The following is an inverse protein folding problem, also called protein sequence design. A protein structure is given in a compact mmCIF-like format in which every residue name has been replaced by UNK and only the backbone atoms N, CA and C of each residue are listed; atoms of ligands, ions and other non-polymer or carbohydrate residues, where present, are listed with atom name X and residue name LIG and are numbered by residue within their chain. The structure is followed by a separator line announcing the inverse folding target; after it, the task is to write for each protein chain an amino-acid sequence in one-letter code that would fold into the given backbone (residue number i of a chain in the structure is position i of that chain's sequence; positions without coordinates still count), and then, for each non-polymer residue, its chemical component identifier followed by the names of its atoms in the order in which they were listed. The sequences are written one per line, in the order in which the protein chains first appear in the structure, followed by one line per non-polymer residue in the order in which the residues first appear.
data_IF_044908783745
#
_entry.id   IF_044908783745
#
_cell.length_a   1.000
_cell.length_b   1.000
_cell.length_c   1.000
_cell.angle_alpha   90.00
_cell.angle_beta   90.00
_cell.angle_gamma   90.00
#
_symmetry.space_group_name_H-M   'P 1'
#
loop_
_entity.id
_entity.type
_entity.pdbx_description
1 polymer ?
#
# COMPACT_ATOMS: atom_id res chain seq x y z
N UNK A 1 23.69 11.71 16.60
CA UNK A 1 22.86 11.01 16.94
C UNK A 1 22.35 10.26 15.47
N UNK A 2 22.73 9.18 15.27
CA UNK A 2 22.62 8.23 13.73
C UNK A 2 21.17 8.38 13.97
N UNK A 3 19.74 8.95 13.57
CA UNK A 3 18.45 8.50 13.80
C UNK A 3 18.11 7.00 13.50
N UNK A 4 17.32 6.60 14.20
CA UNK A 4 16.71 5.27 14.42
C UNK A 4 16.31 5.35 12.30
N UNK A 5 17.11 4.61 11.36
CA UNK A 5 16.32 4.12 10.17
C UNK A 5 15.01 3.91 10.38
N UNK A 6 14.28 2.97 10.77
CA UNK A 6 12.76 2.84 11.14
C UNK A 6 11.94 3.82 11.62
N UNK A 7 12.39 4.78 12.42
CA UNK A 7 11.29 5.59 12.99
C UNK A 7 11.54 6.56 11.65
N UNK A 8 12.77 7.17 11.19
CA UNK A 8 12.83 8.26 9.99
C UNK A 8 11.48 7.01 8.99
N UNK A 9 11.81 6.27 8.40
CA UNK A 9 11.28 5.43 7.19
C UNK A 9 9.95 5.65 7.51
N UNK A 10 9.12 5.72 9.05
CA UNK A 10 8.23 5.52 9.49
C UNK A 10 7.39 6.54 9.24
N UNK A 11 7.98 7.77 9.52
CA UNK A 11 8.04 9.11 9.92
C UNK A 11 7.25 9.63 8.38
N UNK A 12 8.66 9.56 7.40
CA UNK A 12 8.36 10.17 6.13
C UNK A 12 7.20 9.31 5.36
N UNK A 13 6.61 7.64 5.32
CA UNK A 13 5.83 7.22 4.98
C UNK A 13 4.41 7.23 5.77
N UNK A 14 4.51 7.99 6.60
CA UNK A 14 3.08 8.55 7.92
C UNK A 14 2.75 7.29 8.97
N UNK A 15 3.57 6.28 8.65
CA UNK A 15 2.72 4.82 9.44
C UNK A 15 3.59 5.10 10.82
N UNK A 16 2.64 4.70 12.16
CA UNK A 16 2.31 4.78 13.13
C UNK A 16 3.16 3.41 13.39
N UNK A 17 3.11 3.24 14.97
CA UNK A 17 3.49 2.34 15.66
C UNK A 17 1.84 2.31 16.26
N UNK A 18 1.48 0.28 16.16
CA UNK A 18 0.23 0.54 16.70
C UNK A 18 0.65 0.16 18.23
N UNK A 19 -0.25 0.45 19.12
CA UNK A 19 -0.59 -0.47 20.74
C UNK A 19 -0.31 -1.78 20.51
N UNK A 20 0.38 -1.68 21.08
CA UNK A 20 0.85 -3.26 21.73
C UNK A 20 1.64 -4.20 20.51
N UNK A 21 1.67 -3.46 19.61
CA UNK A 21 2.54 -4.11 18.26
C UNK A 21 4.20 -4.12 18.46
N UNK A 22 4.95 -5.93 17.99
CA UNK A 22 6.07 -5.86 18.46
C UNK A 22 6.96 -5.18 17.35
N UNK A 23 8.20 -5.29 17.61
CA UNK A 23 9.14 -4.46 16.69
C UNK A 23 9.00 -4.87 15.18
N UNK A 24 9.08 -6.69 15.18
CA UNK A 24 9.00 -7.56 14.31
C UNK A 24 7.69 -7.15 13.06
N UNK A 25 6.63 -6.86 13.20
CA UNK A 25 5.29 -6.38 12.94
C UNK A 25 5.39 -4.82 12.51
N UNK A 26 5.68 -3.87 13.56
CA UNK A 26 5.78 -3.03 13.05
C UNK A 26 7.15 -2.47 11.37
N UNK A 27 8.04 -3.23 12.05
CA UNK A 27 9.51 -2.77 10.83
C UNK A 27 8.56 -3.70 9.75
N UNK A 28 8.06 -4.83 9.68
CA UNK A 28 7.50 -5.18 8.29
C UNK A 28 6.51 -4.20 7.52
N UNK A 29 5.52 -3.43 8.20
CA UNK A 29 4.41 -2.61 7.88
C UNK A 29 5.29 -1.29 7.37
N UNK A 30 6.68 -1.19 7.74
CA UNK A 30 7.03 0.38 7.27
C UNK A 30 8.18 -0.31 6.01
N UNK A 31 8.76 -1.53 6.02
CA UNK A 31 9.29 -1.93 5.00
C UNK A 31 8.21 -2.49 4.29
N UNK A 32 7.11 -3.30 4.27
CA UNK A 32 6.10 -3.34 3.15
C UNK A 32 5.63 -2.08 2.30
N UNK A 33 5.67 -0.61 2.74
CA UNK A 33 5.14 0.27 2.06
C UNK A 33 6.53 0.83 1.17
N UNK A 34 7.61 1.06 2.43
CA UNK A 34 8.83 1.51 1.67
C UNK A 34 9.56 -0.03 0.47
N UNK A 35 9.37 -1.21 0.28
CA UNK A 35 9.85 -1.38 -0.60
C UNK A 35 9.03 -1.14 -2.53
N UNK A 36 7.53 -0.89 -2.18
CA UNK A 36 7.00 -0.42 -3.23
C UNK A 36 8.32 0.51 -4.06
N UNK A 37 8.40 1.64 -3.50
CA UNK A 37 9.09 2.72 -3.64
C UNK A 37 11.26 2.17 -3.69
N UNK A 38 11.22 1.47 -3.61
CA UNK A 38 12.42 0.78 -3.56
C UNK A 38 12.52 0.34 -5.18
N UNK A 39 11.52 -1.12 -5.19
CA UNK A 39 10.82 -1.42 -6.59
C UNK A 39 10.81 -0.64 -7.38
N UNK A 40 10.17 0.43 -7.74
CA UNK A 40 10.01 1.68 -8.60
C UNK A 40 11.80 2.25 -8.95
N UNK A 41 12.10 2.63 -8.31
CA UNK A 41 13.67 3.21 -7.87
C UNK A 41 15.00 2.11 -8.34
N UNK A 42 14.73 0.61 -8.98
CA UNK A 42 15.31 -0.62 -8.88
C UNK A 42 14.93 -0.30 -10.30
N UNK A 43 13.78 -0.59 -10.71
CA UNK A 43 13.19 -0.56 -12.62
C UNK A 43 13.74 1.46 -13.23
N UNK A 44 13.75 2.35 -12.58
CA UNK A 44 14.85 3.45 -13.06
C UNK A 44 16.15 3.14 -12.87
N UNK A 45 16.89 2.45 -12.33
CA UNK A 45 18.18 1.89 -12.13
C UNK A 45 18.76 0.91 -12.94
N UNK A 46 18.54 0.66 -14.27
CA UNK A 46 18.31 -0.32 -15.28
C UNK A 46 19.69 -0.18 -16.09
N UNK A 47 20.31 0.59 -15.65
CA UNK A 47 21.51 1.16 -16.07
C UNK A 47 21.61 2.67 -17.54
N UNK A 48 20.09 2.44 -18.11
CA UNK A 48 19.68 3.38 -19.19
C UNK A 48 18.69 4.14 -18.70
N UNK A 49 18.65 4.73 -17.23
CA UNK A 49 17.55 5.60 -17.20
C UNK A 49 16.22 5.30 -16.58
N UNK A 50 15.41 3.98 -17.01
CA UNK A 50 14.25 3.26 -16.92
C UNK A 50 13.94 2.96 -18.37
N UNK A 51 14.43 3.42 -19.25
CA UNK A 51 14.36 3.29 -20.83
C UNK A 51 13.92 1.70 -20.60
N UNK A 52 14.89 0.63 -20.54
CA UNK A 52 14.90 -0.90 -20.93
C UNK A 52 14.36 -1.79 -19.34
N UNK A 53 13.81 -0.74 -18.55
CA UNK A 53 13.51 -2.36 -17.55
C UNK A 53 14.19 -2.88 -16.85
N UNK A 54 13.31 -3.25 -15.92
CA UNK A 54 14.40 -4.65 -15.11
C UNK A 54 13.88 -5.80 -15.28
N UNK A 55 14.37 -6.95 -15.27
CA UNK A 55 13.62 -8.30 -15.28
C UNK A 55 13.07 -9.00 -13.98
N UNK A 56 12.04 -9.58 -14.15
CA UNK A 56 11.70 -10.06 -12.66
C UNK A 56 12.82 -10.62 -11.62
N UNK A 57 13.66 -11.58 -11.85
CA UNK A 57 14.77 -12.30 -11.09
C UNK A 57 15.65 -10.65 -10.40
N UNK A 58 15.85 -9.79 -11.31
CA UNK A 58 17.01 -9.01 -11.01
C UNK A 58 16.07 -8.20 -9.81
N UNK A 59 14.84 -7.81 -10.29
CA UNK A 59 14.27 -6.88 -9.29
C UNK A 59 14.09 -7.42 -7.78
N UNK A 60 13.65 -8.81 -7.58
CA UNK A 60 13.29 -9.84 -6.63
C UNK A 60 14.93 -9.84 -5.82
N UNK A 61 15.86 -10.38 -6.45
CA UNK A 61 17.30 -10.40 -6.13
C UNK A 61 17.93 -9.16 -5.08
N UNK A 62 17.31 -7.50 -6.02
CA UNK A 62 17.62 -6.85 -5.41
C UNK A 62 16.62 -6.44 -4.29
N UNK A 63 15.76 -6.19 -4.14
CA UNK A 63 14.43 -6.65 -3.27
C UNK A 63 14.76 -6.66 -1.92
N UNK A 64 15.08 -8.90 -2.56
CA UNK A 64 15.37 -9.76 -0.86
C UNK A 64 16.93 -9.24 -0.06
N UNK A 65 18.10 -8.77 -1.23
CA UNK A 65 19.04 -8.09 -0.57
C UNK A 65 18.79 -6.69 0.44
N UNK A 66 17.85 -6.51 -0.09
CA UNK A 66 18.16 -4.86 0.43
C UNK A 66 16.53 -5.56 1.98
N UNK A 67 15.52 -6.36 1.86
CA UNK A 67 15.34 -7.11 2.95
C UNK A 67 16.25 -7.53 3.97
N UNK A 68 16.97 -8.55 3.59
CA UNK A 68 18.17 -8.99 4.16
C UNK A 68 19.03 -7.91 5.10
N UNK A 69 19.26 -6.86 4.62
CA UNK A 69 20.42 -5.73 4.99
C UNK A 69 18.89 -4.87 6.19
N UNK A 70 18.07 -5.54 6.12
CA UNK A 70 16.99 -4.63 7.13
C UNK A 70 16.46 -5.35 8.33
N UNK A 71 16.72 -6.85 7.88
CA UNK A 71 16.55 -7.50 8.32
C UNK A 71 17.83 -7.98 9.87
N UNK A 72 18.92 -7.27 9.48
CA UNK A 72 20.24 -7.37 10.43
C UNK A 72 19.96 -6.67 11.14
N UNK A 73 19.16 -4.99 10.94
CA UNK A 73 18.72 -3.88 12.11
C UNK A 73 17.41 -4.17 12.60
N UNK A 74 16.73 -5.21 12.16
CA UNK A 74 15.51 -5.13 12.62
C UNK A 74 14.98 -6.46 13.04
N UNK A 75 15.52 -7.79 14.30
CA UNK A 75 15.10 -8.97 14.25
C UNK A 75 13.58 -9.03 14.10
N UNK A 76 13.08 -10.49 13.42
CA UNK A 76 12.18 -10.40 13.50
C UNK A 76 10.96 -10.05 12.22
N UNK A 77 11.36 -9.40 11.13
CA UNK A 77 11.02 -8.40 10.27
C UNK A 77 11.08 -9.66 9.43
N UNK A 78 11.77 -9.99 9.12
CA UNK A 78 11.85 -11.04 7.88
C UNK A 78 11.00 -11.97 8.18
N UNK A 79 10.45 -12.74 9.51
CA UNK A 79 9.78 -13.51 9.78
C UNK A 79 7.90 -13.15 9.50
N UNK A 80 7.71 -11.34 9.01
CA UNK A 80 6.82 -11.33 8.71
C UNK A 80 6.27 -11.62 7.25
N UNK A 81 7.48 -11.29 6.34
CA UNK A 81 7.61 -11.59 5.28
C UNK A 81 8.09 -13.35 4.48
N UNK A 82 8.14 -14.20 5.54
CA UNK A 82 8.41 -15.35 5.58
C UNK A 82 7.58 -16.50 5.96
N UNK A 83 6.69 -16.65 4.68
CA UNK A 83 5.65 -17.40 3.88
C UNK A 83 6.08 -19.51 3.90
N UNK A 84 5.25 -20.21 3.69
CA UNK A 84 6.05 -21.20 3.46
C UNK A 84 5.80 -21.64 2.11
N UNK A 85 5.93 -20.18 1.20
CA UNK A 85 7.08 -20.89 -0.61
C UNK A 85 8.35 -19.58 0.17
N UNK A 86 8.57 -19.07 0.90
CA UNK A 86 9.28 -18.44 1.56
C UNK A 86 9.33 -16.61 0.20
N UNK A 87 10.47 -15.92 0.67
CA UNK A 87 10.45 -14.59 0.42
C UNK A 87 10.24 -14.05 -1.13
N UNK A 88 11.48 -15.15 -1.89
CA UNK A 88 11.65 -14.74 -3.42
C UNK A 88 10.44 -15.05 -3.61
N UNK A 89 9.30 -15.83 -3.63
CA UNK A 89 7.79 -15.92 -4.06
C UNK A 89 6.99 -14.96 -3.58
N UNK A 90 6.93 -14.36 -2.25
CA UNK A 90 6.13 -13.51 -1.87
C UNK A 90 6.72 -11.88 -2.89
N UNK A 91 8.42 -11.22 -3.11
CA UNK A 91 8.50 -10.72 -3.63
C UNK A 91 8.09 -10.50 -5.30
N UNK A 92 7.75 -11.70 -5.75
CA UNK A 92 7.69 -11.83 -7.60
C UNK A 92 5.75 -11.60 -7.31
N UNK A 93 5.40 -11.89 -6.48
CA UNK A 93 3.99 -11.73 -6.17
C UNK A 93 3.73 -10.55 -5.92
N UNK A 94 4.50 -9.43 -5.37
CA UNK A 94 4.19 -8.19 -5.28
C UNK A 94 4.35 -7.72 -6.82
N UNK A 95 5.25 -7.76 -7.83
CA UNK A 95 5.46 -7.40 -9.22
C UNK A 95 4.41 -7.01 -10.02
N UNK A 96 3.09 -8.35 -10.15
CA UNK A 96 2.11 -8.43 -10.89
C UNK A 96 1.18 -7.02 -9.93
N UNK A 97 1.17 -7.07 -8.89
CA UNK A 97 0.40 -6.30 -7.49
C UNK A 97 0.71 -4.93 -8.29
N UNK A 98 2.43 -4.61 -8.06
CA UNK A 98 2.59 -3.40 -8.66
C UNK A 98 2.11 -2.78 -10.14
N UNK A 99 1.96 -3.90 -10.81
CA UNK A 99 2.26 -3.40 -12.32
C UNK A 99 0.21 -3.31 -12.14
N UNK A 100 -0.30 -4.57 -11.57
CA UNK A 100 -2.05 -4.21 -11.99
C UNK A 100 -2.48 -2.54 -11.12
N UNK A 101 -1.32 -2.16 -10.17
CA UNK A 101 -1.29 -0.85 -9.74
C UNK A 101 -0.83 0.61 -10.70
N UNK A 102 -0.47 0.04 -11.58
CA UNK A 102 0.50 1.29 -12.56
C UNK A 102 0.98 1.78 -11.83
N UNK A 103 2.13 0.90 -10.84
CA UNK A 103 3.47 1.41 -10.57
C UNK A 103 4.59 1.04 -11.10
N UNK A 104 4.35 0.05 -11.61
CA UNK A 104 5.26 -0.26 -12.75
C UNK A 104 4.30 -1.33 -14.10
N UNK A 105 4.93 -1.18 -15.63
CA UNK A 105 4.49 -1.35 -16.42
C UNK A 105 6.01 -2.91 -16.70
N UNK A 106 5.24 -3.86 -17.42
CA UNK A 106 5.70 -4.64 -18.14
C UNK A 106 5.75 -5.02 -19.52
N UNK A 107 6.96 -4.29 -20.21
CA UNK A 107 7.12 -4.60 -21.75
C UNK A 107 7.04 -5.71 -22.33
N UNK A 108 7.15 -5.73 -23.81
CA UNK A 108 6.96 -7.03 -24.67
C UNK A 108 7.85 -7.83 -24.50
N UNK A 109 9.03 -7.43 -23.27
CA UNK A 109 10.20 -8.72 -23.65
C UNK A 109 10.38 -8.96 -21.90
N UNK A 110 8.92 -8.81 -21.15
CA UNK A 110 8.61 -9.40 -19.73
C UNK A 110 9.59 -8.66 -18.99
N UNK A 111 10.26 -7.24 -19.61
CA UNK A 111 10.64 -6.56 -18.04
C UNK A 111 9.92 -5.08 -17.58
N UNK A 112 9.82 -5.05 -16.48
CA UNK A 112 9.66 -4.05 -15.87
C UNK A 112 9.92 -2.79 -15.82
N UNK A 113 8.99 -1.61 -15.87
CA UNK A 113 9.73 -0.68 -16.17
C UNK A 113 9.02 -0.01 -15.04
N UNK A 114 9.94 1.69 -14.30
CA UNK A 114 8.70 2.39 -13.39
C UNK A 114 8.04 3.37 -14.31
N UNK A 115 6.75 3.61 -13.45
CA UNK A 115 6.24 4.62 -14.63
C UNK A 115 5.73 6.42 -13.88
N UNK A 116 5.50 6.54 -14.78
CA UNK A 116 5.65 8.46 -14.23
C UNK A 116 4.38 8.45 -13.40
N UNK A 117 4.40 9.20 -12.47
CA UNK A 117 3.34 9.78 -11.35
C UNK A 117 1.53 9.96 -12.13
N UNK A 118 0.62 8.86 -11.92
CA UNK A 118 -0.67 9.49 -12.64
C UNK A 118 -1.90 9.38 -11.68
N UNK A 119 -2.93 9.48 -12.31
CA UNK A 119 -4.26 9.87 -11.10
C UNK A 119 -4.70 8.65 -11.57
N UNK A 120 -5.17 7.08 -11.21
CA UNK A 120 -6.19 6.37 -10.95
C UNK A 120 -7.38 6.24 -10.79
N UNK A 121 -8.53 6.23 -11.40
CA UNK A 121 -9.77 6.71 -10.79
C UNK A 121 -10.50 4.84 -10.75
N UNK A 122 -11.38 5.04 -8.85
CA UNK A 122 -11.74 4.36 -7.87
C UNK A 122 -12.91 4.25 -8.02
N UNK A 123 -13.28 5.09 -8.54
CA UNK A 123 -15.39 6.03 -9.11
C UNK A 123 -15.55 6.77 -8.08
N UNK A 124 -16.35 7.33 -7.90
CA UNK A 124 -17.53 8.14 -7.34
C UNK A 124 -16.38 9.49 -6.78
N UNK A 125 -15.92 9.77 -8.14
CA UNK A 125 -15.04 10.90 -8.42
C UNK A 125 -13.55 10.98 -7.62
N UNK A 126 -13.29 9.62 -6.76
CA UNK A 126 -12.10 9.18 -6.13
C UNK A 126 -11.18 8.90 -7.30
N UNK A 127 -9.39 9.28 -6.90
CA UNK A 127 -8.87 8.80 -7.64
C UNK A 127 -7.49 8.50 -6.89
N UNK A 128 -7.18 7.50 -7.45
CA UNK A 128 -5.66 6.76 -6.38
C UNK A 128 -4.27 7.61 -6.79
N UNK A 129 -3.49 8.16 -6.42
CA UNK A 129 -1.95 8.16 -7.33
C UNK A 129 -1.06 7.00 -6.74
N UNK A 130 -0.78 7.42 -8.08
CA UNK A 130 0.36 5.97 -8.50
C UNK A 130 1.24 6.14 -9.51
N UNK A 131 2.56 5.38 -9.74
CA UNK A 131 3.59 5.39 -10.36
C UNK A 131 4.70 5.95 -9.02
N UNK A 132 5.76 6.35 -9.58
CA UNK A 132 6.66 7.61 -9.06
C UNK A 132 6.37 8.56 -8.65
N UNK A 133 6.22 9.12 -6.93
CA UNK A 133 5.35 10.08 -6.74
C UNK A 133 6.38 10.72 -5.57
N UNK A 134 6.57 11.79 -5.11
CA UNK A 134 7.00 11.82 -3.73
C UNK A 134 6.43 12.31 -2.85
N UNK A 135 5.80 11.34 -1.57
CA UNK A 135 4.63 11.22 -1.04
C UNK A 135 5.49 12.46 0.17
N UNK A 136 6.25 12.80 0.49
CA UNK A 136 6.80 13.59 1.61
C UNK A 136 6.00 14.93 1.02
N UNK A 137 6.00 14.92 -0.51
CA UNK A 137 5.14 16.50 -0.75
C UNK A 137 3.55 16.15 -1.50
N UNK A 138 2.54 16.11 -0.46
CA UNK A 138 1.16 15.80 -0.83
C UNK A 138 1.16 16.70 -1.60
N UNK A 139 0.21 16.25 -2.75
CA UNK A 139 -0.98 17.35 -3.01
C UNK A 139 -1.77 18.12 -1.99
N UNK A 140 -2.00 19.34 -2.18
CA UNK A 140 -3.02 19.67 -1.09
C UNK A 140 -4.69 19.31 -1.14
N UNK A 141 -5.46 18.29 -2.01
CA UNK A 141 -5.95 17.65 -2.04
C UNK A 141 -6.18 15.67 -1.53
N UNK A 142 -4.66 15.81 -1.50
CA UNK A 142 -4.58 14.55 -1.26
C UNK A 142 -4.64 13.75 -0.07
N UNK A 143 -5.23 12.91 0.55
CA UNK A 143 -5.34 11.56 1.97
C UNK A 143 -3.80 11.58 2.05
N UNK A 144 -3.22 11.23 3.28
CA UNK A 144 -2.38 10.46 3.58
C UNK A 144 -1.84 9.11 3.56
N UNK A 145 -1.01 9.40 2.97
CA UNK A 145 -0.69 7.74 2.11
C UNK A 145 -1.23 6.63 3.51
N UNK A 146 -1.87 5.66 2.84
CA UNK A 146 -2.11 4.61 3.50
C UNK A 146 -2.47 3.41 2.40
N UNK A 147 -1.25 2.24 3.18
CA UNK A 147 -0.86 0.80 2.72
C UNK A 147 0.53 1.25 1.75
N UNK A 148 0.05 1.01 0.15
CA UNK A 148 1.17 1.53 -1.26
C UNK A 148 0.25 2.91 -1.82
N UNK A 149 -0.88 3.22 -1.31
CA UNK A 149 -1.60 4.58 -2.73
C UNK A 149 -1.75 6.00 -1.33
N UNK A 150 -1.85 6.72 -1.88
CA UNK A 150 -3.05 8.21 -1.85
C UNK A 150 -4.17 8.19 -2.31
N UNK A 151 -5.04 8.45 -1.52
CA UNK A 151 -6.17 8.71 -2.53
C UNK A 151 -6.73 10.32 -2.83
N UNK A 152 -7.43 10.83 -3.16
CA UNK A 152 -7.51 12.55 -3.87
C UNK A 152 -8.92 12.25 -4.27
N UNK A 153 -9.72 13.74 -3.98
CA UNK A 153 -11.08 13.68 -4.86
C UNK A 153 -10.59 14.90 -6.32
N UNK A 154 -11.32 13.97 -7.39
CA UNK A 154 -11.16 14.63 -8.52
C UNK A 154 -12.11 16.19 -8.45
N UNK A 155 -13.22 16.27 -7.45
CA UNK A 155 -14.09 17.40 -7.70
C UNK A 155 -13.77 18.52 -7.09
N UNK A 156 -12.78 19.37 -8.18
CA UNK A 156 -12.27 20.37 -7.71
C UNK A 156 -13.50 21.61 -6.81
N UNK A 157 -12.72 21.96 -5.47
CA UNK A 157 -13.95 22.88 -5.08
C UNK A 157 -12.99 22.65 -3.85
N UNK A 158 -13.19 23.44 -2.75
CA UNK A 158 -12.44 23.58 -1.39
C UNK A 158 -13.22 23.04 -0.16
N UNK A 159 -14.80 22.34 -0.30
CA UNK A 159 -15.44 21.37 0.34
C UNK A 159 -15.71 20.63 0.74
N UNK A 160 -14.77 19.66 0.25
CA UNK A 160 -14.28 18.54 0.16
C UNK A 160 -13.53 17.36 1.37
N UNK A 161 -13.05 18.77 2.18
CA UNK A 161 -12.23 18.02 3.65
C UNK A 161 -13.80 17.49 4.50
N UNK A 162 -14.84 17.96 4.29
CA UNK A 162 -15.82 17.69 4.07
C UNK A 162 -16.21 16.29 3.66
N UNK A 163 -16.16 15.89 2.63
CA UNK A 163 -16.45 14.43 2.00
C UNK A 163 -15.31 13.59 2.62
N UNK A 164 -14.60 13.72 3.22
CA UNK A 164 -13.84 12.93 3.72
C UNK A 164 -13.39 12.71 5.57
N UNK A 165 -14.31 13.96 6.27
CA UNK A 165 -14.52 14.21 7.44
C UNK A 165 -14.58 15.40 7.84
N UNK A 166 -16.06 15.58 8.73
CA UNK A 166 -16.67 15.07 9.93
C UNK A 166 -17.76 14.25 10.19
N UNK A 167 -17.53 13.04 10.58
CA UNK A 167 -18.56 12.77 11.38
C UNK A 167 -18.08 11.23 11.95
N UNK A 168 -17.29 11.29 12.87
CA UNK A 168 -17.01 10.31 13.79
C UNK A 168 -17.98 9.39 14.41
N UNK A 169 -19.08 9.63 13.71
CA UNK A 169 -20.13 8.42 14.32
C UNK A 169 -20.36 7.98 12.61
N UNK A 170 -19.30 7.22 12.29
CA UNK A 170 -19.67 5.84 11.25
C UNK A 170 -20.87 5.64 11.54
N UNK A 171 -21.52 5.52 10.91
CA UNK A 171 -23.39 5.01 10.89
C UNK A 171 -22.17 3.62 10.05
N UNK A 172 -22.47 2.29 10.95
CA UNK A 172 -21.95 0.90 10.79
C UNK A 172 -22.37 0.80 9.33
N UNK A 173 -21.69 1.35 8.19
CA UNK A 173 -22.35 0.87 6.70
C UNK A 173 -21.71 -0.38 6.76
N UNK A 174 -22.60 -1.57 6.79
CA UNK A 174 -22.59 -2.55 6.78
C UNK A 174 -22.19 -3.19 5.06
N UNK A 175 -20.91 -3.64 4.70
CA UNK A 175 -20.62 -4.49 4.00
C UNK A 175 -20.41 -5.39 4.33
N UNK A 176 -21.47 -6.53 3.11
CA UNK A 176 -21.60 -7.81 3.49
C UNK A 176 -19.93 -8.23 3.43
N UNK A 177 -20.06 -9.06 4.30
CA UNK A 177 -18.49 -10.17 4.88
C UNK A 177 -17.38 -8.77 5.20
N UNK A 178 -17.63 -7.89 5.30
CA UNK A 178 -16.53 -6.80 5.78
C UNK A 178 -16.95 -6.14 7.31
N UNK A 179 -16.13 -5.90 8.17
CA UNK A 179 -16.32 -4.63 8.96
C UNK A 179 -15.35 -4.05 9.52
N UNK A 180 -15.04 -3.28 10.22
CA UNK A 180 -14.15 -2.09 10.41
C UNK A 180 -14.21 -2.35 12.25
N UNK A 181 -13.12 -1.78 12.60
CA UNK A 181 -12.84 -1.89 14.24
C UNK A 181 -12.25 -0.61 14.32
N UNK A 182 -11.86 0.78 14.96
CA UNK A 182 -11.47 2.09 15.02
C UNK A 182 -10.56 1.26 16.40
N UNK A 183 -9.34 1.52 16.50
CA UNK A 183 -8.27 1.29 17.01
C UNK A 183 -8.04 1.91 18.00
N UNK A 184 -8.33 1.70 19.14
CA UNK A 184 -8.43 2.97 20.48
C UNK A 184 -7.34 4.08 20.28
N UNK A 185 -7.85 4.89 20.68
CA UNK A 185 -6.30 6.12 20.77
C UNK A 185 -5.72 6.39 19.43
N UNK A 186 -6.11 6.24 18.58
CA UNK A 186 -5.65 6.19 16.64
C UNK A 186 -6.21 6.90 15.91
N UNK A 187 -5.74 7.23 14.64
CA UNK A 187 -6.37 7.52 13.34
C UNK A 187 -6.51 6.17 12.51
N UNK A 188 -6.34 5.21 13.08
CA UNK A 188 -6.36 3.43 12.38
C UNK A 188 -7.63 2.85 12.21
N UNK A 189 -8.18 2.10 11.74
CA UNK A 189 -8.95 1.50 12.01
C UNK A 189 -8.86 -0.23 11.37
N UNK A 190 -8.82 -1.21 11.44
CA UNK A 190 -8.83 -2.45 11.01
C UNK A 190 -10.17 -3.40 10.63
N UNK A 191 -9.97 -3.45 8.97
CA UNK A 191 -10.69 -3.80 8.27
C UNK A 191 -10.67 -5.12 8.32
N UNK A 192 -11.83 -5.97 8.74
CA UNK A 192 -11.82 -8.17 9.07
C UNK A 192 -12.77 -7.96 7.63
N UNK A 193 -12.00 -8.95 7.44
CA UNK A 193 -12.85 -9.27 5.70
C UNK A 193 -12.97 -10.81 6.13
N UNK A 194 -14.38 -11.10 5.94
CA UNK A 194 -15.21 -12.48 6.01
C UNK A 194 -14.74 -13.45 4.90
N UNK A 195 -14.45 -13.26 4.03
CA UNK A 195 -13.55 -13.94 2.93
C UNK A 195 -12.62 -14.00 2.29
N UNK A 196 -11.51 -14.94 1.55
CA UNK A 196 -10.20 -14.67 1.13
C UNK A 196 -10.17 -13.11 0.39
N UNK A 197 -9.82 -11.83 0.00
CA UNK A 197 -9.10 -11.12 -0.12
C UNK A 197 -9.15 -11.19 -1.71
N UNK A 198 -8.15 -12.58 -2.35
CA UNK A 198 -8.17 -13.00 -3.62
C UNK A 198 -9.67 -12.93 -4.06
N UNK A 199 -11.00 -13.11 -3.43
CA UNK A 199 -12.20 -13.74 -4.10
C UNK A 199 -13.17 -12.22 -4.36
N UNK A 200 -12.60 -10.94 -4.02
CA UNK A 200 -13.37 -9.79 -3.92
C UNK A 200 -12.90 -8.70 -5.41
N UNK A 201 -13.99 -8.54 -5.70
CA UNK A 201 -14.01 -7.70 -7.12
C UNK A 201 -12.67 -6.29 -6.59
N UNK A 202 -12.63 -5.99 -5.30
CA UNK A 202 -12.43 -4.89 -4.80
C UNK A 202 -10.96 -4.88 -4.48
N UNK A 203 -10.65 -6.02 -4.91
CA UNK A 203 -8.92 -6.59 -4.14
C UNK A 203 -7.90 -5.66 -4.43
N UNK A 204 -7.66 -5.05 -5.77
CA UNK A 204 -7.04 -4.17 -6.00
C UNK A 204 -7.02 -2.80 -5.47
N UNK A 205 -8.21 -2.29 -4.56
CA UNK A 205 -8.15 -1.17 -3.87
C UNK A 205 -7.95 -1.45 -2.23
N UNK A 206 -8.22 -2.51 -1.99
CA UNK A 206 -7.96 -2.79 -0.77
C UNK A 206 -6.66 -3.46 -0.13
N UNK A 207 -6.06 -3.64 -1.25
CA UNK A 207 -4.60 -4.36 -1.31
C UNK A 207 -3.97 -2.87 -1.43
N UNK A 208 -4.10 -2.30 -2.41
CA UNK A 208 -3.37 -0.79 -2.33
C UNK A 208 -3.59 0.14 -1.24
N UNK A 209 -4.92 0.31 -0.51
CA UNK A 209 -5.45 1.01 0.49
C UNK A 209 -4.84 0.75 1.86
N UNK A 210 -4.51 -0.51 2.19
CA UNK A 210 -4.48 -1.03 4.04
C UNK A 210 -3.10 -1.98 3.70
N UNK A 211 -2.68 -1.97 5.28
CA UNK A 211 -1.16 -2.58 5.13
C UNK A 211 -1.68 -4.31 5.39
N UNK A 212 -1.27 -5.16 5.44
CA UNK A 212 -1.58 -6.63 6.32
C UNK A 212 -0.86 -6.21 7.70
N UNK A 213 -1.79 -6.92 8.75
CA UNK A 213 -1.92 -6.81 10.10
C UNK A 213 -0.73 -8.05 10.73
N UNK A 214 -0.95 -9.36 10.31
CA UNK A 214 -0.19 -10.67 10.97
C UNK A 214 1.39 -10.74 9.98
N UNK A 215 1.27 -10.44 9.13
CA UNK A 215 1.99 -11.44 7.70
C UNK A 215 1.60 -10.93 6.51
N UNK A 216 2.81 -10.47 5.50
CA UNK A 216 2.33 -10.01 4.12
C UNK A 216 1.24 -10.12 3.25
N UNK A 217 1.01 -11.43 3.62
CA UNK A 217 -0.35 -11.85 2.68
C UNK A 217 -1.60 -12.02 3.86
N UNK A 218 -1.64 -11.51 4.37
CA UNK A 218 -2.99 -11.46 5.82
C UNK A 218 -3.64 -10.67 4.99
N UNK A 219 -4.50 -11.57 4.59
CA UNK A 219 -6.10 -11.76 3.94
C UNK A 219 -7.26 -11.63 4.63
N UNK A 220 -7.38 -11.52 5.65
CA UNK A 220 -8.70 -11.03 6.66
C UNK A 220 -8.37 -9.90 7.43
N UNK A 221 -7.07 -9.48 8.29
CA UNK A 221 -6.98 -8.29 8.63
C UNK A 221 -6.21 -7.58 8.09
N UNK A 222 -6.64 -5.89 7.95
CA UNK A 222 -6.51 -4.74 7.40
C UNK A 222 -6.23 -4.11 7.93
N UNK A 223 -4.73 -3.34 8.03
CA UNK A 223 -5.22 -1.64 9.00
C UNK A 223 -5.26 -0.67 7.63
N UNK A 224 -6.03 0.54 7.18
CA UNK A 224 -6.18 1.32 7.77
C UNK A 224 -5.82 2.85 7.97
N UNK A 225 -5.94 4.00 7.58
CA UNK A 225 -6.28 5.23 7.99
C UNK A 225 -7.63 5.11 8.26
N UNK A 226 -8.25 5.99 9.18
CA UNK A 226 -10.18 6.30 9.35
C UNK A 226 -10.59 7.18 7.68
N UNK A 227 -9.31 7.82 7.47
CA UNK A 227 -10.23 8.94 6.38
C UNK A 227 -10.51 7.77 5.15
N UNK A 228 -9.44 6.98 5.18
CA UNK A 228 -9.79 5.75 3.85
C UNK A 228 -11.09 4.98 4.40
N UNK A 229 -11.94 5.09 5.29
CA UNK A 229 -12.81 4.18 5.06
C UNK A 229 -14.21 4.27 4.34
N UNK A 230 -14.56 6.03 4.45
CA UNK A 230 -15.30 6.06 3.25
C UNK A 230 -14.76 6.15 1.51
N UNK A 231 -14.07 5.96 1.51
CA UNK A 231 -13.43 5.51 0.20
C UNK A 231 -13.20 4.18 -0.28
N UNK A 232 -13.05 3.57 0.66
CA UNK A 232 -13.46 1.63 0.73
C UNK A 232 -14.84 1.80 0.63
N UNK A 233 -15.46 1.86 1.31
CA UNK A 233 -17.32 2.15 1.46
C UNK A 233 -17.60 2.10 0.19
N UNK A 234 -17.17 3.48 -0.19
CA UNK A 234 -18.05 3.69 -1.47
C UNK A 234 -17.46 2.72 -2.83
N UNK A 235 -16.13 2.45 -3.20
CA UNK A 235 -16.15 1.85 -3.69
C UNK A 235 -16.14 -0.10 -3.63
N UNK A 236 -16.37 -0.34 -2.41
CA UNK A 236 -17.53 -1.78 -2.55
C UNK A 236 -18.83 -1.44 -2.72
N UNK A 237 -19.36 -0.63 -2.44
CA UNK A 237 -20.50 -0.42 -3.14
C UNK A 237 -21.05 -0.20 -4.42
N UNK A 238 -19.59 -0.01 -5.09
CA UNK A 238 -19.52 0.55 -6.65
C UNK A 238 -19.48 -0.56 -7.43
N UNK A 239 -20.36 -0.82 -8.82
CA UNK A 239 -20.46 -1.85 -9.35
C UNK A 239 -19.32 -1.64 -10.66
N UNK A 240 -19.21 -0.29 -10.47
CA UNK A 240 -17.82 -0.33 -11.37
C UNK A 240 -16.91 -1.24 -11.73
N UNK A 241 -16.86 -1.52 -13.03
CA UNK A 241 -16.01 -2.82 -13.58
C UNK A 241 -14.42 -2.47 -13.19
N UNK A 242 -13.75 -2.73 -12.26
CA UNK A 242 -12.23 -2.61 -12.23
C UNK A 242 -11.92 -4.27 -12.98
N UNK A 243 -12.54 -3.96 -14.14
CA UNK A 243 -12.03 -4.75 -15.35
C UNK A 243 -10.34 -3.53 -16.39
N UNK A 244 -9.67 -4.48 -15.57
CA UNK A 244 -8.45 -4.39 -16.27
C UNK A 244 -7.94 -5.88 -16.47
#
# INVERSE_FOLDING_TARGET
MTGDLLTAMSRDLGIPRLPHEDDGRFAGRVTYTALRFWMQAYCLDDGYGGACGMSSSAIVRKARLWLRNMSDLYPGMIGWYRQDDGIDECLRRTLPLLADAHDLEKNEDGLYRCTASRRFPIGHGTNLLLGLYDPSNPTPDSLPLSGLASAFSSIAGAKDRAAFGDDAQAQEDHVPHMSFETVQGSEYVVLHIGSPLRDLKCRMVIELLTWPMRAVDDQRQRLLRMQYMRVLSRSLRSPVAMMG
#
